data_IF_937648963699
#
_entry.id   IF_937648963699
#
_cell.length_a   1.000
_cell.length_b   1.000
_cell.length_c   1.000
_cell.angle_alpha   90.00
_cell.angle_beta   90.00
_cell.angle_gamma   90.00
#
_symmetry.space_group_name_H-M   'P 1'
#
loop_
_entity.id
_entity.type
_entity.pdbx_description
1 polymer ?
#
# COMPACT_ATOMS: atom_id res chain seq x y z
N UNK A 1 -5.68 35.73 -1.09
CA UNK A 1 -5.27 35.01 -1.66
C UNK A 1 -5.91 33.32 -1.89
N UNK A 2 -6.41 33.47 -3.36
CA UNK A 2 -6.72 32.03 -3.63
C UNK A 2 -5.77 31.22 -3.56
N UNK A 3 -5.08 29.98 -2.74
CA UNK A 3 -4.28 29.46 -2.51
C UNK A 3 -4.75 28.53 -3.97
N UNK A 4 -3.61 28.52 -5.45
CA UNK A 4 -3.71 27.71 -5.68
C UNK A 4 -3.90 25.90 -5.62
N UNK A 5 -4.55 25.33 -6.27
CA UNK A 5 -4.81 24.41 -6.34
C UNK A 5 -3.54 23.16 -6.53
N UNK A 6 -3.12 22.39 -5.36
CA UNK A 6 -1.74 21.49 -5.02
C UNK A 6 -1.71 20.78 -6.78
N UNK A 7 -0.84 20.59 -7.12
CA UNK A 7 -0.83 19.90 -8.47
C UNK A 7 -0.79 18.35 -8.35
N UNK A 8 -1.30 17.82 -9.15
CA UNK A 8 -2.31 15.98 -8.69
C UNK A 8 -0.46 14.93 -10.04
N UNK A 9 0.08 14.24 -8.94
CA UNK A 9 0.86 13.22 -9.01
C UNK A 9 0.17 11.75 -9.69
N UNK A 10 0.91 11.90 -11.14
CA UNK A 10 0.28 10.70 -12.07
C UNK A 10 0.14 9.36 -11.82
N UNK A 11 -1.12 8.58 -10.95
CA UNK A 11 -1.10 7.84 -10.51
C UNK A 11 -0.22 6.47 -10.94
N UNK A 12 -0.44 6.62 -12.46
CA UNK A 12 0.02 5.66 -13.45
C UNK A 12 1.66 5.04 -13.20
N UNK A 13 2.26 5.92 -12.33
CA UNK A 13 3.98 5.66 -12.18
C UNK A 13 3.76 4.60 -11.39
N UNK A 14 2.93 5.13 -10.41
CA UNK A 14 2.63 3.45 -9.17
C UNK A 14 2.03 2.66 -9.23
N UNK A 15 3.25 1.77 -10.20
CA UNK A 15 2.81 0.37 -10.84
C UNK A 15 3.69 -0.49 -10.04
N UNK A 16 2.85 -1.72 -9.20
CA UNK A 16 3.39 -2.81 -8.48
C UNK A 16 3.94 -4.19 -9.79
N UNK A 17 4.64 -3.88 -9.06
CA UNK A 17 5.89 -5.63 -10.23
C UNK A 17 5.09 -7.21 -9.44
N UNK A 18 5.46 -7.05 -8.22
CA UNK A 18 5.39 -7.99 -7.16
C UNK A 18 5.10 -8.01 -5.75
N UNK A 19 4.10 -8.34 -5.31
CA UNK A 19 4.19 -8.40 -3.46
C UNK A 19 4.84 -9.60 -3.05
N UNK A 20 4.96 -9.77 -1.44
CA UNK A 20 5.01 -10.68 -0.84
C UNK A 20 4.09 -11.10 0.36
N UNK A 21 3.55 -11.48 1.01
CA UNK A 21 2.64 -11.91 2.05
C UNK A 21 3.39 -12.96 3.27
N UNK A 22 4.00 -12.55 4.49
CA UNK A 22 4.76 -13.32 5.20
C UNK A 22 3.63 -13.44 6.75
N UNK A 23 3.80 -14.24 7.41
CA UNK A 23 3.18 -14.00 8.87
C UNK A 23 2.97 -15.01 9.73
N UNK A 24 2.23 -14.93 10.58
CA UNK A 24 1.46 -16.21 11.23
C UNK A 24 0.30 -15.72 12.04
N UNK A 25 -0.74 -16.62 12.92
CA UNK A 25 -1.88 -16.19 13.29
C UNK A 25 -1.77 -14.63 14.10
N UNK A 26 -0.77 -13.99 14.62
CA UNK A 26 -0.35 -12.82 15.33
C UNK A 26 -0.48 -11.50 14.45
N UNK A 27 0.36 -11.71 13.20
CA UNK A 27 0.76 -10.88 12.52
C UNK A 27 1.27 -11.32 11.21
N UNK A 28 0.52 -10.13 10.27
CA UNK A 28 1.16 -10.33 8.72
C UNK A 28 1.66 -9.39 8.33
N UNK A 29 3.03 -8.99 7.66
CA UNK A 29 3.40 -8.42 7.19
C UNK A 29 3.35 -8.09 5.18
N UNK A 30 3.05 -7.44 4.59
CA UNK A 30 2.98 -7.20 3.03
C UNK A 30 4.14 -6.21 2.92
N UNK A 31 4.40 -6.99 1.61
CA UNK A 31 5.65 -6.05 0.98
C UNK A 31 4.85 -6.07 -0.62
N UNK A 32 5.53 -4.54 -1.13
CA UNK A 32 5.14 -4.10 -2.60
C UNK A 32 5.94 -3.51 -3.03
N UNK A 33 6.86 -4.36 -3.93
CA UNK A 33 7.66 -3.69 -4.99
C UNK A 33 7.26 -2.47 -5.89
N UNK A 34 7.66 -1.84 -6.19
CA UNK A 34 7.16 -0.87 -7.05
C UNK A 34 8.07 -1.03 -8.49
N UNK A 35 7.87 -0.81 -9.65
CA UNK A 35 8.46 -0.74 -10.83
C UNK A 35 9.28 0.64 -10.56
N UNK A 36 10.77 0.63 -10.93
CA UNK A 36 11.10 1.85 -10.83
C UNK A 36 10.51 3.20 -11.99
N UNK A 37 10.81 4.16 -11.40
CA UNK A 37 10.13 5.26 -12.39
C UNK A 37 10.48 6.86 -11.67
N UNK A 38 10.56 7.83 -12.92
CA UNK A 38 11.21 8.55 -13.03
C UNK A 38 10.26 9.63 -12.29
N UNK A 39 10.39 10.76 -11.59
CA UNK A 39 9.51 12.19 -11.22
C UNK A 39 10.66 13.55 -11.32
N UNK A 40 10.72 13.93 -12.49
CA UNK A 40 11.59 14.99 -13.18
C UNK A 40 13.22 14.33 -12.95
N UNK A 41 14.07 14.55 -12.13
CA UNK A 41 15.62 14.56 -12.27
C UNK A 41 15.46 13.25 -10.72
N UNK A 42 14.33 13.08 -9.97
CA UNK A 42 14.49 11.83 -8.84
C UNK A 42 13.94 10.57 -9.93
N UNK A 43 14.82 9.50 -9.41
CA UNK A 43 15.02 8.17 -9.70
C UNK A 43 13.70 7.62 -8.39
N UNK A 44 12.78 6.92 -8.65
CA UNK A 44 12.00 6.22 -7.36
C UNK A 44 12.15 4.43 -7.75
N UNK A 45 12.72 4.06 -6.76
CA UNK A 45 13.57 2.36 -6.80
C UNK A 45 12.81 2.07 -5.09
N UNK A 46 11.14 2.31 -4.83
CA UNK A 46 10.86 1.94 -3.91
C UNK A 46 9.77 0.40 -2.94
N UNK A 47 10.05 0.20 -2.18
CA UNK A 47 9.39 -1.08 -1.71
C UNK A 47 8.63 -0.85 -0.47
N UNK A 48 7.05 -0.88 -0.53
CA UNK A 48 6.08 -0.02 0.29
C UNK A 48 6.19 -1.95 0.95
N UNK A 49 6.02 -1.01 2.56
CA UNK A 49 6.26 -1.92 3.79
C UNK A 49 5.12 -1.73 4.42
N UNK A 50 3.99 -2.89 4.47
CA UNK A 50 2.86 -2.77 5.81
C UNK A 50 3.20 -4.04 6.47
N UNK A 51 3.91 -3.30 7.75
CA UNK A 51 3.97 -3.77 8.67
C UNK A 51 2.58 -4.21 10.00
N UNK A 52 3.02 -4.91 10.62
CA UNK A 52 2.16 -5.33 11.55
C UNK A 52 0.45 -5.24 11.17
N UNK A 53 -0.02 -5.84 10.69
CA UNK A 53 -1.36 -5.88 9.68
C UNK A 53 -1.82 -6.54 11.12
N UNK A 54 -2.85 -6.04 11.17
CA UNK A 54 -3.88 -6.56 12.60
C UNK A 54 -4.65 -7.88 12.44
N UNK A 55 -4.38 -8.43 13.29
CA UNK A 55 -5.22 -9.93 12.96
C UNK A 55 -5.81 -10.75 11.71
N UNK A 56 -5.61 -10.55 10.71
CA UNK A 56 -6.18 -10.83 9.19
C UNK A 56 -7.35 -11.97 9.82
N UNK A 57 -6.71 -13.50 9.56
CA UNK A 57 -7.03 -14.60 10.09
C UNK A 57 -6.18 -15.37 10.88
N UNK A 58 -6.27 -16.62 11.38
CA UNK A 58 -5.45 -17.25 12.18
C UNK A 58 -4.22 -18.26 11.19
N UNK A 59 -4.53 -18.47 9.96
CA UNK A 59 -4.00 -18.96 8.91
C UNK A 59 -3.95 -18.07 7.71
N UNK A 60 -3.22 -17.88 6.86
CA UNK A 60 -3.07 -17.16 5.34
C UNK A 60 -4.27 -18.06 3.98
N UNK A 61 -4.51 -20.07 4.65
CA UNK A 61 -5.75 -20.18 3.76
C UNK A 61 -7.33 -19.80 4.27
N UNK A 62 -7.39 -19.13 5.25
CA UNK A 62 -8.72 -18.39 5.84
C UNK A 62 -8.54 -17.05 4.43
N UNK A 63 -7.85 -16.50 4.49
CA UNK A 63 -7.77 -14.89 3.53
C UNK A 63 -8.61 -15.33 2.40
N UNK A 64 -8.56 -16.01 1.67
CA UNK A 64 -9.34 -16.50 0.20
C UNK A 64 -10.76 -15.84 0.47
N UNK A 65 -11.30 -15.02 -0.08
CA UNK A 65 -12.91 -14.08 -0.36
C UNK A 65 -13.33 -13.24 0.96
N UNK A 66 -12.13 -12.54 1.38
CA UNK A 66 -12.37 -11.80 2.89
C UNK A 66 -11.60 -10.19 2.47
N UNK A 67 -12.42 -9.45 3.33
CA UNK A 67 -11.94 -8.02 3.29
C UNK A 67 -11.97 -7.62 4.39
N UNK A 68 -10.81 -6.82 4.42
CA UNK A 68 -10.40 -6.24 6.01
C UNK A 68 -10.78 -4.10 5.44
N UNK A 69 -11.18 -3.63 6.04
CA UNK A 69 -11.38 -2.06 6.02
C UNK A 69 -10.41 -1.77 7.28
N UNK A 70 -9.65 -0.69 6.90
CA UNK A 70 -9.23 -0.04 8.15
C UNK A 70 -9.23 1.37 8.29
N UNK A 71 -9.52 2.16 9.51
CA UNK A 71 -9.89 3.64 9.76
C UNK A 71 -8.62 4.41 9.37
N UNK A 72 -9.33 5.59 9.21
CA UNK A 72 -8.24 6.63 9.07
C UNK A 72 -7.39 6.96 10.08
N UNK A 73 -6.20 7.40 9.95
CA UNK A 73 -4.59 7.98 10.87
C UNK A 73 -5.63 9.24 11.46
N UNK A 74 -5.55 9.38 12.76
CA UNK A 74 -5.41 8.57 13.84
C UNK A 74 -5.83 7.96 14.74
N UNK A 75 -6.93 6.91 14.07
CA UNK A 75 -7.81 6.50 14.82
C UNK A 75 -8.19 4.83 15.13
N UNK A 76 -7.78 4.50 16.33
CA UNK A 76 -7.09 2.87 16.36
C UNK A 76 -7.22 1.65 15.57
N UNK A 77 -6.36 1.51 15.22
CA UNK A 77 -6.43 -0.14 14.13
C UNK A 77 -6.48 0.39 13.14
N UNK A 78 -6.00 1.83 12.74
CA UNK A 78 -5.38 2.64 11.10
C UNK A 78 -3.84 1.51 10.74
N UNK A 79 -3.88 1.31 9.50
CA UNK A 79 -2.73 0.66 8.99
C UNK A 79 -2.22 1.63 8.18
N UNK A 80 -0.99 2.28 7.98
CA UNK A 80 0.33 2.59 7.00
C UNK A 80 1.10 1.97 6.70
N UNK A 81 2.40 2.70 5.82
CA UNK A 81 3.21 2.79 5.17
C UNK A 81 3.83 4.12 4.43
N UNK A 82 4.50 4.08 3.82
CA UNK A 82 5.01 5.74 3.93
C UNK A 82 5.86 4.88 2.63
N UNK A 83 6.11 6.13 1.07
CA UNK A 83 6.83 6.32 0.03
C UNK A 83 7.67 7.06 0.41
N UNK A 84 9.24 7.31 0.18
CA UNK A 84 10.06 8.12 0.42
C UNK A 84 9.83 8.47 -1.71
N UNK A 85 9.99 9.94 -1.55
CA UNK A 85 9.82 11.07 -2.83
C UNK A 85 9.98 12.43 -2.03
N UNK A 86 10.64 13.28 -3.38
CA UNK A 86 10.29 14.77 -3.07
C UNK A 86 11.17 15.35 -1.56
N UNK A 87 12.56 13.90 -1.94
CA UNK A 87 13.18 14.37 -0.38
C UNK A 87 12.16 13.77 1.11
N UNK A 88 11.08 13.34 1.36
CA UNK A 88 10.45 12.91 2.59
C UNK A 88 9.88 11.73 2.28
N UNK A 89 9.16 11.37 3.60
CA UNK A 89 8.08 10.36 3.73
C UNK A 89 6.88 10.79 3.43
N UNK A 90 6.17 10.59 2.67
CA UNK A 90 5.04 10.66 2.13
C UNK A 90 4.46 9.21 3.22
N UNK A 91 3.13 10.08 3.58
CA UNK A 91 2.71 8.87 4.56
C UNK A 91 1.75 7.95 3.51
N UNK A 92 1.39 6.81 3.35
CA UNK A 92 0.46 6.31 2.85
C UNK A 92 -0.91 5.32 4.10
N UNK A 93 -2.05 5.57 4.02
CA UNK A 93 -3.03 4.79 4.41
C UNK A 93 -3.22 3.49 3.39
N UNK A 94 -3.64 2.77 4.36
CA UNK A 94 -4.39 1.67 3.78
C UNK A 94 -5.64 1.49 4.19
N UNK A 95 -6.53 1.73 3.38
CA UNK A 95 -7.75 2.02 3.53
C UNK A 95 -8.43 0.29 3.51
N UNK A 96 -8.38 -0.17 2.94
CA UNK A 96 -8.28 -1.63 2.31
C UNK A 96 -7.98 -2.65 2.26
N UNK A 97 -7.81 -3.84 2.41
CA UNK A 97 -7.09 -5.62 1.92
C UNK A 97 -8.40 -6.25 1.77
N UNK A 98 -8.31 -6.82 0.14
CA UNK A 98 -9.51 -8.39 -0.01
C UNK A 98 -8.23 -9.15 -0.88
N UNK A 99 -8.54 -10.05 -0.58
CA UNK A 99 -7.60 -11.08 -0.92
C UNK A 99 -8.64 -12.23 -1.39
N UNK A 100 -8.22 -12.56 -2.66
CA UNK A 100 -8.71 -13.67 -4.13
C UNK A 100 -8.35 -14.99 -3.68
N UNK A 101 -7.89 -15.77 -4.34
CA UNK A 101 -7.55 -17.30 -4.59
C UNK A 101 -6.64 -17.49 -3.91
N UNK A 102 -6.18 -18.38 -3.92
CA UNK A 102 -4.63 -19.19 -3.33
C UNK A 102 -4.50 -19.48 -4.50
N UNK A 103 -3.55 -19.64 -5.17
CA UNK A 103 -3.28 -20.52 -6.60
C UNK A 103 -1.56 -20.38 -6.84
N UNK A 104 -0.85 -21.76 -6.37
CA UNK A 104 0.41 -21.88 -7.38
C UNK A 104 1.24 -21.18 -6.61
N UNK A 105 1.08 -21.02 -4.73
CA UNK A 105 1.83 -20.11 -3.69
C UNK A 105 1.45 -19.08 -3.80
N UNK A 106 1.02 -18.24 -4.38
CA UNK A 106 0.43 -16.87 -4.15
C UNK A 106 -1.08 -16.47 -3.99
N UNK A 107 -1.51 -15.53 -3.11
CA UNK A 107 -2.65 -15.23 -3.02
C UNK A 107 -2.72 -13.32 -3.66
N UNK A 108 -3.97 -13.55 -4.88
CA UNK A 108 -4.52 -12.40 -5.23
C UNK A 108 -5.27 -11.47 -3.89
N UNK A 109 -4.11 -10.33 -4.18
CA UNK A 109 -4.40 -9.14 -3.25
C UNK A 109 -5.00 -7.63 -4.35
N UNK A 110 -5.92 -7.14 -3.59
CA UNK A 110 -6.75 -5.64 -3.89
C UNK A 110 -6.15 -4.76 -2.56
N UNK A 111 -5.24 -3.69 -3.06
CA UNK A 111 -5.24 -3.24 -1.48
C UNK A 111 -5.61 -1.44 -2.03
N UNK A 112 -6.51 -0.95 -1.30
CA UNK A 112 -7.21 0.40 -1.56
C UNK A 112 -5.93 1.18 -0.80
N UNK A 113 -5.75 2.21 -1.24
CA UNK A 113 -4.87 3.20 -0.46
C UNK A 113 -4.79 4.78 -0.81
N UNK A 114 -4.48 5.16 0.14
CA UNK A 114 -4.26 7.12 -0.05
C UNK A 114 -3.26 7.64 0.33
N UNK A 115 -2.61 7.97 -0.80
CA UNK A 115 -0.93 8.51 -0.18
C UNK A 115 -1.54 10.33 0.03
N UNK A 116 -0.88 10.54 1.13
CA UNK A 116 -1.34 11.56 1.98
C UNK A 116 -0.35 12.80 1.62
N UNK A 117 -0.18 13.30 0.14
CA UNK A 117 1.20 14.12 -0.56
C UNK A 117 0.57 15.66 0.11
N UNK A 118 -0.62 15.57 0.35
CA UNK A 118 -0.50 16.97 1.40
C UNK A 118 0.07 17.42 2.52
N UNK A 119 0.03 16.20 3.29
CA UNK A 119 0.93 16.25 4.72
C UNK A 119 2.31 16.82 4.67
N UNK A 120 2.88 16.46 3.60
CA UNK A 120 4.08 17.26 3.13
C UNK A 120 4.51 18.66 2.89
N UNK A 121 3.37 18.44 2.05
CA UNK A 121 2.08 19.57 0.65
C UNK A 121 3.14 19.42 -0.36
N UNK A 122 2.68 20.13 -1.56
CA UNK A 122 3.57 20.01 -2.82
C UNK A 122 2.82 18.86 -3.90
N UNK A 123 1.91 18.27 -3.63
CA UNK A 123 0.73 17.55 -4.23
C UNK A 123 -0.44 17.53 -3.68
N UNK A 124 -1.41 17.24 -4.37
CA UNK A 124 -2.91 16.48 -3.94
C UNK A 124 -2.48 15.46 -3.65
N UNK A 125 -3.62 14.62 -2.47
CA UNK A 125 -3.81 13.52 -1.85
C UNK A 125 -4.14 12.72 -3.24
N UNK A 126 -3.53 11.30 -3.45
CA UNK A 126 -3.71 9.98 -4.50
C UNK A 126 -4.12 8.87 -3.53
N UNK A 127 -5.61 8.42 -4.53
CA UNK A 127 -6.11 7.47 -3.76
C UNK A 127 -5.57 6.22 -5.37
N UNK A 128 -4.76 4.94 -4.84
CA UNK A 128 -4.79 4.20 -5.02
C UNK A 128 -4.98 2.95 -5.28
N UNK A 129 -5.46 2.22 -6.36
CA UNK A 129 -5.76 0.30 -6.22
C UNK A 129 -4.24 0.13 -6.57
N UNK A 130 -3.81 -0.96 -5.93
CA UNK A 130 -2.48 -1.82 -6.04
C UNK A 130 -3.99 -3.54 -6.44
N UNK A 131 -3.98 -4.11 -7.33
CA UNK A 131 -4.11 -5.57 -7.81
C UNK A 131 -3.30 -5.96 -7.92
N UNK A 132 -2.38 -6.99 -7.37
CA UNK A 132 -1.31 -7.53 -7.70
C UNK A 132 -1.31 -9.42 -6.98
N UNK A 133 -0.69 -10.21 -7.13
CA UNK A 133 -0.26 -11.66 -6.73
C UNK A 133 0.69 -11.39 -5.53
N UNK A 134 0.63 -11.73 -4.09
CA UNK A 134 1.40 -11.56 -2.94
C UNK A 134 2.07 -13.23 -2.98
N UNK A 135 3.02 -13.29 -3.36
CA UNK A 135 3.74 -14.38 -2.88
C UNK A 135 3.79 -14.88 -1.78
N UNK A 136 3.25 -16.02 -1.26
CA UNK A 136 3.10 -16.75 0.55
C UNK A 136 4.98 -16.98 0.78
N UNK A 137 5.03 -16.29 1.67
CA UNK A 137 6.24 -16.85 1.99
C UNK A 137 6.03 -17.08 3.54
N UNK A 138 6.46 -18.39 3.74
CA UNK A 138 6.67 -19.32 4.93
C UNK A 138 7.75 -18.62 6.64
#
# INVERSE_FOLDING_TARGET
MIDDPLPSFPAELLTAEVGTIAGTARQYSITIKLLPFHDGEETINETLRIDKLPLLAERIEELPGRQWAFPSNPQPGYVETSIYMWTVHNPIEVESIRFGKIENGYIEAELQTRFVFEYEGGHSNLNKTFTLPLKIES
#
